data_IF_256311961775
#
_entry.id   IF_256311961775
#
_cell.length_a   1.000
_cell.length_b   1.000
_cell.length_c   1.000
_cell.angle_alpha   90.00
_cell.angle_beta   90.00
_cell.angle_gamma   90.00
#
_symmetry.space_group_name_H-M   'P 1'
#
loop_
_entity.id
_entity.type
_entity.pdbx_description
1 polymer ?
#
# COMPACT_ATOMS: atom_id res chain seq x y z
N UNK A 1 -33.91 6.83 7.59
CA UNK A 1 -33.65 6.54 5.99
C UNK A 1 -32.67 6.14 5.95
N UNK A 2 -31.70 5.24 6.05
CA UNK A 2 -30.56 4.54 5.67
C UNK A 2 -30.32 4.69 4.43
N UNK A 3 -28.98 6.11 4.49
CA UNK A 3 -28.45 5.76 3.09
C UNK A 3 -27.99 4.16 2.68
N UNK A 4 -28.09 3.46 1.02
CA UNK A 4 -28.07 2.61 0.49
C UNK A 4 -26.57 2.60 0.48
N UNK A 5 -26.11 2.78 1.33
CA UNK A 5 -24.09 2.71 1.27
C UNK A 5 -24.18 1.31 0.40
N UNK A 6 -23.07 1.53 -0.77
CA UNK A 6 -22.59 0.54 -1.21
C UNK A 6 -22.06 -0.64 -0.60
N UNK A 7 -22.38 -1.95 -0.43
CA UNK A 7 -22.15 -3.02 0.75
C UNK A 7 -20.92 -3.77 -0.15
N UNK A 8 -20.21 -3.21 -1.26
CA UNK A 8 -19.56 -4.11 -1.91
C UNK A 8 -17.98 -3.11 -2.21
N UNK A 9 -16.94 -3.71 -2.23
CA UNK A 9 -15.73 -2.93 -2.27
C UNK A 9 -15.50 -2.31 -3.84
N UNK A 10 -15.99 -2.90 -4.65
CA UNK A 10 -15.95 -2.26 -5.87
C UNK A 10 -16.43 -0.94 -6.04
N UNK A 11 -17.66 -0.94 -5.41
CA UNK A 11 -18.97 0.53 -5.61
C UNK A 11 -18.20 1.97 -5.11
N UNK A 12 -17.27 0.88 -3.14
CA UNK A 12 -16.80 1.58 -2.32
C UNK A 12 -15.98 2.11 -3.38
N UNK A 13 -14.77 1.70 -3.45
CA UNK A 13 -13.21 1.97 -4.44
C UNK A 13 -13.41 2.86 -5.36
N UNK A 14 -14.77 3.05 -5.99
CA UNK A 14 -15.16 3.55 -7.57
C UNK A 14 -15.59 5.29 -6.79
N UNK A 15 -16.53 5.50 -6.05
CA UNK A 15 -16.98 6.06 -5.26
C UNK A 15 -15.75 7.36 -4.67
N UNK A 16 -14.69 6.66 -4.07
CA UNK A 16 -14.22 7.34 -3.49
C UNK A 16 -12.77 7.40 -4.15
N UNK A 17 -12.19 7.22 -5.15
CA UNK A 17 -11.24 7.33 -5.95
C UNK A 17 -10.13 6.54 -4.83
N UNK A 18 -10.62 5.44 -4.37
CA UNK A 18 -9.44 5.25 -3.54
C UNK A 18 -8.14 4.73 -3.58
N UNK A 19 -8.03 3.82 -5.13
CA UNK A 19 -6.36 3.98 -5.94
C UNK A 19 -6.09 5.17 -6.11
N UNK A 20 -6.57 6.25 -6.91
CA UNK A 20 -6.00 7.38 -7.16
C UNK A 20 -5.46 8.06 -6.01
N UNK A 21 -6.36 8.32 -5.28
CA UNK A 21 -5.81 8.88 -3.87
C UNK A 21 -4.47 8.51 -3.43
N UNK A 22 -4.48 6.75 -3.46
CA UNK A 22 -3.58 6.26 -2.60
C UNK A 22 -2.28 6.43 -3.81
N UNK A 23 -2.00 6.08 -4.93
CA UNK A 23 -1.33 6.23 -5.43
C UNK A 23 -0.86 7.69 -5.57
N UNK A 24 -1.47 8.44 -5.63
CA UNK A 24 -0.91 9.99 -5.50
C UNK A 24 -0.24 10.35 -3.90
N UNK A 25 -0.88 9.74 -3.15
CA UNK A 25 -0.81 9.75 -1.56
C UNK A 25 1.27 9.03 -1.48
N UNK A 26 1.28 7.62 -2.12
CA UNK A 26 2.78 7.22 -2.02
C UNK A 26 3.41 7.66 -2.63
N UNK A 27 3.13 8.55 -4.10
CA UNK A 27 4.02 9.34 -5.05
C UNK A 27 4.72 10.40 -4.48
N UNK A 28 3.84 11.65 -3.48
CA UNK A 28 4.08 12.58 -3.24
C UNK A 28 4.85 11.86 -1.41
N UNK A 29 4.70 11.02 -1.06
CA UNK A 29 5.67 9.96 0.34
C UNK A 29 6.94 9.83 -0.39
N UNK A 30 6.62 8.90 -1.52
CA UNK A 30 8.22 8.78 -2.00
C UNK A 30 9.34 10.22 -2.66
N UNK A 31 8.31 11.43 -3.01
CA UNK A 31 9.14 12.62 -2.95
C UNK A 31 9.28 13.30 -1.92
N UNK A 32 8.55 13.36 -1.06
CA UNK A 32 8.75 13.63 0.71
C UNK A 32 10.46 13.17 0.97
N UNK A 33 9.95 11.55 0.63
CA UNK A 33 11.28 10.92 1.33
C UNK A 33 12.48 11.09 0.64
N UNK A 34 12.43 11.50 -0.57
CA UNK A 34 13.88 12.07 -1.65
C UNK A 34 14.39 13.07 -0.92
N UNK A 35 13.31 14.32 -0.31
CA UNK A 35 13.90 15.39 0.19
C UNK A 35 14.17 15.40 1.42
N UNK A 36 13.93 14.14 2.54
CA UNK A 36 13.86 14.26 3.86
C UNK A 36 15.94 14.06 4.16
N UNK A 37 15.60 13.41 5.45
CA UNK A 37 16.92 13.23 6.36
C UNK A 37 17.60 11.74 5.57
N UNK A 38 16.94 11.19 4.93
CA UNK A 38 16.88 9.78 4.04
C UNK A 38 17.22 9.87 2.68
N UNK A 39 17.37 11.44 2.33
CA UNK A 39 17.70 11.13 1.10
C UNK A 39 19.26 10.61 -0.02
N UNK A 40 19.96 9.99 0.83
CA UNK A 40 21.40 9.78 0.93
C UNK A 40 21.35 8.18 0.88
N UNK A 41 20.01 7.73 1.82
CA UNK A 41 19.82 6.46 2.06
C UNK A 41 19.40 5.57 0.84
N UNK A 42 20.25 4.34 0.46
CA UNK A 42 19.93 3.30 -0.75
C UNK A 42 18.74 2.17 0.08
N UNK A 43 17.95 2.69 -0.32
CA UNK A 43 16.73 1.73 -0.33
C UNK A 43 16.82 -0.15 -1.01
N UNK A 44 16.16 -0.90 -0.54
CA UNK A 44 16.53 -2.52 -1.25
C UNK A 44 14.44 -2.64 -1.35
N UNK A 45 13.78 -2.22 -0.58
CA UNK A 45 12.33 -2.65 -0.28
C UNK A 45 11.52 -1.54 -0.30
N UNK A 46 10.51 -1.36 -0.73
CA UNK A 46 9.27 -0.76 0.14
C UNK A 46 7.81 -1.56 -0.13
N UNK A 47 7.39 -1.49 0.89
CA UNK A 47 6.06 -2.47 0.92
C UNK A 47 4.33 -0.74 1.77
N UNK A 48 3.40 -1.41 0.65
CA UNK A 48 2.34 -1.12 1.33
C UNK A 48 1.83 -2.27 2.91
N UNK A 49 2.13 -1.59 3.84
CA UNK A 49 2.17 -2.32 5.12
C UNK A 49 0.96 -2.55 5.69
N UNK A 50 -0.22 -3.52 5.50
CA UNK A 50 -1.65 -3.28 5.83
C UNK A 50 -1.67 -4.15 7.74
N UNK A 51 -1.11 -3.04 8.21
CA UNK A 51 -1.07 -3.27 9.68
C UNK A 51 -2.09 -3.96 10.54
N UNK A 52 -3.34 -3.16 10.19
CA UNK A 52 -4.78 -3.70 10.60
C UNK A 52 -5.45 -3.19 9.87
N UNK A 53 -6.48 -3.25 9.30
CA UNK A 53 -7.74 -3.39 8.43
C UNK A 53 -8.23 -2.46 9.46
N UNK A 54 -8.49 -0.82 8.44
CA UNK A 54 -8.31 -0.03 7.72
C UNK A 54 -7.00 0.88 7.21
N UNK A 55 -5.85 0.56 8.59
CA UNK A 55 -5.08 0.94 8.29
C UNK A 55 -3.83 0.92 7.29
N UNK A 56 -2.50 1.57 6.92
CA UNK A 56 -2.03 1.35 6.23
C UNK A 56 -0.42 1.96 6.50
N UNK A 57 0.23 1.27 6.69
CA UNK A 57 1.99 1.82 7.03
C UNK A 57 2.90 1.92 5.55
N UNK A 58 3.34 2.91 5.94
CA UNK A 58 4.49 2.86 4.42
C UNK A 58 5.74 2.34 5.04
N UNK A 59 6.32 1.05 4.85
CA UNK A 59 7.63 0.65 5.43
C UNK A 59 8.84 0.54 4.13
N UNK A 60 10.34 1.23 4.44
CA UNK A 60 11.09 0.81 3.64
C UNK A 60 12.29 -0.06 4.45
N UNK A 61 12.81 -0.61 3.38
CA UNK A 61 14.07 -1.58 3.80
C UNK A 61 15.60 -1.05 3.17
N UNK A 62 16.22 -1.11 4.05
CA UNK A 62 18.06 -0.58 3.61
C UNK A 62 18.77 -1.96 3.16
N UNK A 63 18.32 -3.10 3.88
CA UNK A 63 19.28 -4.51 3.69
C UNK A 63 18.70 -5.57 2.64
N UNK A 64 19.50 -5.33 1.70
CA UNK A 64 19.40 -6.24 0.20
C UNK A 64 19.04 -7.80 0.49
N UNK A 65 19.41 -8.41 1.65
CA UNK A 65 19.28 -9.73 1.73
C UNK A 65 18.29 -9.58 2.88
N UNK A 66 17.46 -9.01 3.36
CA UNK A 66 16.30 -8.56 3.95
C UNK A 66 14.89 -10.13 3.67
N UNK A 67 15.11 -10.02 1.58
CA UNK A 67 14.49 -11.20 1.43
C UNK A 67 14.68 -12.38 1.35
N UNK A 68 16.13 -12.73 1.37
CA UNK A 68 16.68 -14.10 1.70
C UNK A 68 16.73 -14.69 2.55
N UNK A 69 16.28 -13.69 3.90
CA UNK A 69 16.09 -14.11 5.23
C UNK A 69 14.70 -14.05 5.66
N UNK A 70 13.55 -13.78 4.88
CA UNK A 70 12.22 -14.05 4.82
C UNK A 70 11.93 -12.56 5.86
N UNK A 71 12.93 -11.60 5.63
CA UNK A 71 12.59 -10.38 7.20
C UNK A 71 11.55 -9.77 6.47
N UNK A 72 10.06 -9.25 6.57
CA UNK A 72 8.76 -8.89 5.98
C UNK A 72 8.96 -7.25 7.19
N UNK A 73 8.30 -6.54 6.63
CA UNK A 73 8.14 -5.26 7.04
C UNK A 73 8.15 -5.19 8.99
N UNK A 74 8.07 -5.87 9.37
CA UNK A 74 7.90 -5.75 10.98
C UNK A 74 9.81 -6.06 11.61
N UNK A 75 10.71 -6.32 10.58
CA UNK A 75 11.81 -6.81 10.83
C UNK A 75 12.59 -5.54 9.92
N UNK A 76 11.80 -4.93 9.38
CA UNK A 76 12.69 -3.84 8.14
C UNK A 76 13.12 -2.90 8.83
N UNK A 77 14.17 -1.92 8.61
CA UNK A 77 14.95 -0.95 9.34
C UNK A 77 14.19 0.44 9.31
N UNK A 78 13.37 0.05 8.44
CA UNK A 78 11.91 0.88 8.45
C UNK A 78 10.68 0.95 8.67
N UNK A 79 10.09 0.29 9.49
CA UNK A 79 8.98 -0.33 9.51
C UNK A 79 7.61 0.73 9.27
N UNK A 80 7.71 1.99 9.62
CA UNK A 80 6.67 2.84 9.86
C UNK A 80 7.27 4.42 9.71
N UNK A 81 7.62 4.83 7.78
CA UNK A 81 8.46 6.20 7.59
C UNK A 81 7.31 7.18 7.70
N UNK A 82 6.07 6.65 8.22
CA UNK A 82 5.35 7.93 8.11
C UNK A 82 5.46 8.62 9.55
N UNK A 83 6.13 7.77 10.76
CA UNK A 83 6.73 8.11 12.09
C UNK A 83 8.08 9.03 11.78
N UNK A 84 8.72 8.81 10.80
CA UNK A 84 10.08 9.02 11.14
C UNK A 84 10.37 10.11 10.05
N UNK A 85 9.51 10.31 9.11
CA UNK A 85 8.98 11.64 8.21
C UNK A 85 7.95 11.94 8.16
N UNK A 86 7.56 13.02 9.14
CA UNK A 86 6.12 13.87 9.34
C UNK A 86 5.58 14.21 8.57
N UNK A 87 6.34 14.68 7.36
CA UNK A 87 5.41 15.41 6.44
C UNK A 87 4.61 13.89 5.54
N UNK A 88 5.29 12.80 5.53
CA UNK A 88 3.94 11.75 4.85
C UNK A 88 3.56 11.46 5.82
N UNK A 89 3.26 11.36 7.01
CA UNK A 89 2.38 11.09 8.18
C UNK A 89 1.10 12.33 7.84
N UNK A 90 1.67 13.18 7.78
CA UNK A 90 0.74 14.35 7.52
C UNK A 90 0.00 14.11 6.28
N UNK A 91 0.47 14.02 5.28
CA UNK A 91 -0.01 13.54 3.87
C UNK A 91 -1.07 12.54 3.70
N UNK A 92 -1.25 11.40 4.58
CA UNK A 92 -1.73 10.40 4.73
C UNK A 92 -2.79 10.56 5.41
N UNK A 93 -2.24 11.12 6.69
CA UNK A 93 -4.05 11.38 7.56
C UNK A 93 -5.11 12.50 6.92
N UNK A 94 -4.20 13.61 5.93
CA UNK A 94 -5.17 14.28 5.66
C UNK A 94 -5.95 13.96 4.67
N UNK A 95 -4.95 12.98 3.29
CA UNK A 95 -5.77 12.86 2.22
C UNK A 95 -6.44 11.06 2.43
N UNK A 96 -6.31 10.68 3.16
CA UNK A 96 -7.47 9.23 3.46
C UNK A 96 -8.50 9.97 4.73
N UNK A 97 -8.70 10.72 5.16
CA UNK A 97 -9.24 11.47 5.95
C UNK A 97 -10.52 10.90 5.54
N UNK A 98 -10.94 11.15 4.45
CA UNK A 98 -13.17 10.98 3.97
C UNK A 98 -13.22 9.50 3.63
N UNK A 99 -11.91 9.05 3.01
CA UNK A 99 -11.83 7.36 2.98
C UNK A 99 -12.19 6.77 3.75
N UNK A 100 -11.30 6.72 4.98
CA UNK A 100 -10.85 6.38 6.08
C UNK A 100 -12.78 6.01 6.83
N UNK A 101 -13.00 7.30 7.23
CA UNK A 101 -13.70 7.92 8.20
C UNK A 101 -14.87 6.56 6.87
N UNK A 102 -15.56 6.79 5.97
CA UNK A 102 -16.71 6.01 4.88
C UNK A 102 -15.79 4.41 4.88
N UNK A 103 -14.85 3.77 5.21
CA UNK A 103 -14.62 2.49 5.39
C UNK A 103 -14.88 2.27 6.70
N UNK A 104 -14.61 2.60 7.82
CA UNK A 104 -15.31 2.19 8.68
C UNK A 104 -16.67 2.18 8.70
N UNK A 105 -17.78 3.35 8.38
CA UNK A 105 -18.90 2.85 7.93
C UNK A 105 -19.26 1.49 6.98
N UNK A 106 -18.50 1.74 5.85
CA UNK A 106 -19.12 0.08 5.18
C UNK A 106 -18.07 -0.73 5.94
N UNK A 107 -17.23 -0.95 6.82
CA UNK A 107 -17.01 -2.01 8.20
C UNK A 107 -18.25 -2.49 8.68
N UNK A 108 -18.50 -1.21 9.43
CA UNK A 108 -19.65 -1.34 10.68
C UNK A 108 -21.24 -1.79 9.97
N UNK A 109 -21.15 -1.95 9.00
CA UNK A 109 -22.28 -2.12 8.09
C UNK A 109 -22.44 -3.29 7.51
N UNK A 110 -20.52 -4.13 7.05
CA UNK A 110 -20.84 -5.21 6.77
C UNK A 110 -21.25 -6.64 7.38
N UNK A 111 -21.28 -7.73 7.20
CA UNK A 111 -21.63 -8.95 7.78
C UNK A 111 -20.45 -10.35 7.71
N UNK A 112 -19.82 -11.06 8.46
CA UNK A 112 -18.21 -11.13 7.75
C UNK A 112 -18.07 -11.95 6.89
N UNK A 113 -19.07 -12.13 5.78
CA UNK A 113 -18.65 -12.49 4.36
C UNK A 113 -18.81 -11.55 3.61
N UNK A 114 -19.08 -10.24 3.94
CA UNK A 114 -18.97 -8.98 3.56
C UNK A 114 -17.60 -8.70 3.88
N UNK A 115 -17.11 -8.72 4.77
CA UNK A 115 -16.22 -8.07 4.89
C UNK A 115 -14.71 -8.50 5.12
N UNK A 116 -14.96 -9.90 4.87
CA UNK A 116 -13.38 -11.20 3.43
C UNK A 116 -13.99 -10.70 2.47
N UNK A 117 -14.55 -9.85 1.99
CA UNK A 117 -14.95 -9.99 0.77
C UNK A 117 -14.23 -8.24 0.23
N UNK A 118 -14.68 -7.39 1.25
CA UNK A 118 -14.19 -6.28 1.51
C UNK A 118 -12.49 -5.87 1.40
N UNK A 119 -12.20 -6.83 2.61
CA UNK A 119 -10.55 -6.73 2.82
C UNK A 119 -10.05 -7.49 1.52
N UNK A 120 -10.08 -8.28 0.84
CA UNK A 120 -9.48 -8.63 0.00
C UNK A 120 -9.77 -8.10 -1.72
N UNK A 121 -10.94 -6.84 -1.34
CA UNK A 121 -10.75 -6.15 -2.60
C UNK A 121 -9.61 -5.13 -2.08
N UNK A 122 -9.83 -4.60 -0.76
CA UNK A 122 -8.75 -3.79 -0.19
C UNK A 122 -7.62 -4.04 -0.72
N UNK A 123 -7.10 -5.37 -0.15
CA UNK A 123 -5.47 -5.32 -0.65
C UNK A 123 -5.61 -6.22 -2.40
N UNK A 124 -6.45 -6.25 -2.51
CA UNK A 124 -6.15 -6.11 -4.32
C UNK A 124 -6.14 -4.82 -5.19
N UNK A 125 -6.77 -3.55 -4.30
CA UNK A 125 -6.51 -2.20 -4.72
C UNK A 125 -4.90 -1.81 -4.21
N UNK A 126 -4.12 -2.70 -3.27
CA UNK A 126 -3.03 -2.06 -2.74
C UNK A 126 -1.92 -2.26 -3.72
N UNK A 127 -2.46 -3.76 -4.14
CA UNK A 127 -1.35 -4.45 -5.15
C UNK A 127 -1.60 -3.42 -6.56
N UNK A 128 -2.73 -3.39 -7.15
CA UNK A 128 -3.04 -2.82 -8.50
C UNK A 128 -2.32 -0.83 -8.26
N UNK A 129 -2.35 -0.56 -7.12
CA UNK A 129 -1.44 0.38 -6.57
C UNK A 129 0.21 0.36 -6.51
N UNK A 130 0.42 -0.46 -6.22
CA UNK A 130 2.19 -0.91 -6.05
C UNK A 130 2.33 -1.03 -7.60
N UNK A 131 1.55 -1.83 -8.19
CA UNK A 131 2.03 -1.94 -9.38
C UNK A 131 2.29 -0.30 -10.44
N UNK A 132 1.00 0.06 -10.45
CA UNK A 132 0.66 1.31 -10.86
C UNK A 132 2.51 2.34 -10.57
N UNK A 133 2.78 1.78 -8.79
CA UNK A 133 3.73 2.63 -8.72
C UNK A 133 5.31 2.30 -9.51
N UNK A 134 5.27 0.84 -10.09
CA UNK A 134 6.23 0.55 -10.09
C UNK A 134 6.31 0.62 -12.26
N UNK A 135 5.39 1.11 -12.59
CA UNK A 135 4.84 1.13 -14.00
C UNK A 135 4.90 2.36 -14.26
N UNK A 136 4.92 3.62 -13.20
CA UNK A 136 5.08 4.79 -13.63
C UNK A 136 6.36 6.03 -12.95
N UNK A 137 7.45 4.52 -12.61
CA UNK A 137 8.44 5.19 -12.24
C UNK A 137 8.79 5.66 -10.95
N UNK A 138 7.57 5.40 -10.30
CA UNK A 138 7.69 6.68 -8.98
C UNK A 138 8.67 6.26 -8.21
N UNK A 139 9.59 5.07 -8.09
CA UNK A 139 10.54 4.83 -7.42
C UNK A 139 11.43 5.63 -7.74
N UNK A 140 12.01 6.55 -8.74
CA UNK A 140 13.09 7.43 -9.13
C UNK A 140 13.16 8.91 -8.34
N UNK A 141 12.15 8.72 -7.07
CA UNK A 141 12.23 9.86 -5.94
C UNK A 141 13.19 9.56 -5.40
N UNK A 142 13.77 8.53 -5.00
CA UNK A 142 14.21 7.76 -3.88
C UNK A 142 15.71 6.95 -4.81
N UNK A 143 16.56 6.41 -3.77
CA UNK A 143 17.57 6.12 -4.22
C UNK A 143 17.22 4.48 -3.87
N UNK A 144 17.66 3.47 -5.21
CA UNK A 144 16.91 2.29 -5.32
C UNK A 144 18.00 1.07 -5.11
N UNK A 145 18.21 0.04 -5.08
CA UNK A 145 19.29 -1.10 -5.18
C UNK A 145 18.73 -2.10 -6.88
N UNK A 146 19.20 -2.18 -7.69
CA UNK A 146 19.02 -3.24 -8.60
C UNK A 146 18.05 -3.89 -8.53
N UNK A 147 17.98 -4.54 -7.49
CA UNK A 147 16.55 -5.58 -7.02
C UNK A 147 15.92 -5.35 -6.26
N UNK A 148 15.48 -3.44 -6.16
CA UNK A 148 14.58 -3.27 -5.48
C UNK A 148 13.02 -4.22 -5.39
N UNK A 149 12.69 -4.31 -4.01
CA UNK A 149 11.85 -5.31 -3.72
C UNK A 149 10.61 -5.24 -3.19
N UNK A 150 9.24 -4.95 -4.14
CA UNK A 150 7.99 -4.34 -3.40
C UNK A 150 7.21 -5.25 -2.96
N UNK A 151 6.37 -5.21 -1.80
CA UNK A 151 5.17 -6.33 -1.41
C UNK A 151 3.74 -5.37 -0.69
N UNK A 152 2.90 -5.96 -0.78
CA UNK A 152 1.49 -5.34 -0.02
C UNK A 152 1.73 -6.55 0.70
N UNK A 153 1.35 -6.01 1.83
CA UNK A 153 1.24 -7.33 3.13
C UNK A 153 0.53 -6.81 3.95
N UNK A 154 -0.36 -7.64 4.85
CA UNK A 154 -0.93 -7.70 6.52
C UNK A 154 -0.63 -8.01 7.30
N UNK A 155 -1.11 -7.84 8.37
CA UNK A 155 -0.51 -9.20 9.59
C UNK A 155 -1.03 -10.04 9.68
N UNK A 156 -0.11 -11.01 9.78
CA UNK A 156 -0.45 -12.58 10.23
C UNK A 156 -0.84 -13.21 8.89
N UNK A 157 -0.75 -12.30 7.57
CA UNK A 157 -0.78 -13.11 6.52
C UNK A 157 0.19 -13.97 5.53
N UNK A 158 0.24 -15.29 5.23
CA UNK A 158 1.20 -15.94 4.20
C UNK A 158 1.57 -15.30 3.25
N UNK A 159 3.03 -14.89 3.69
CA UNK A 159 3.98 -13.88 2.65
C UNK A 159 4.31 -14.24 1.37
N UNK A 160 4.64 -15.95 1.26
CA UNK A 160 4.53 -16.23 -0.01
C UNK A 160 3.42 -16.14 -0.74
N UNK A 161 1.82 -16.21 -0.13
CA UNK A 161 0.54 -15.97 -0.29
C UNK A 161 0.82 -14.08 -1.43
N UNK A 162 1.16 -13.53 -0.35
CA UNK A 162 1.10 -11.74 -1.07
C UNK A 162 1.63 -11.86 -2.03
N UNK A 163 2.89 -12.46 -2.37
CA UNK A 163 4.13 -12.12 -3.15
C UNK A 163 3.56 -13.11 -4.76
N UNK A 164 2.77 -13.99 -4.28
CA UNK A 164 1.98 -14.31 -5.83
C UNK A 164 1.16 -13.69 -5.86
N UNK A 165 -0.07 -12.99 -5.12
CA UNK A 165 -0.87 -12.48 -5.37
C UNK A 165 -0.59 -11.28 -6.46
N UNK A 166 0.41 -10.52 -5.72
CA UNK A 166 0.90 -9.55 -6.39
C UNK A 166 1.55 -9.47 -7.71
N UNK A 167 2.09 -10.96 -7.53
CA UNK A 167 2.45 -10.90 -8.88
C UNK A 167 1.47 -11.48 -9.98
N UNK A 168 0.41 -11.95 -9.74
CA UNK A 168 -0.62 -12.30 -10.66
C UNK A 168 -1.09 -10.64 -11.13
N UNK A 169 -1.06 -9.90 -10.31
CA UNK A 169 -1.79 -8.55 -10.82
C UNK A 169 -0.40 -7.80 -11.65
N UNK A 170 1.18 -8.20 -11.50
CA UNK A 170 1.85 -7.32 -12.62
C UNK A 170 1.94 -8.13 -14.07
N UNK A 171 1.52 -9.35 -14.08
CA UNK A 171 1.03 -10.06 -15.12
C UNK A 171 -0.06 -10.13 -15.75
N UNK A 172 -1.41 -9.33 -14.99
CA UNK A 172 -2.76 -9.00 -15.44
C UNK A 172 -2.39 -7.64 -16.20
N UNK A 173 -1.22 -6.43 -15.28
CA UNK A 173 -1.39 -5.42 -16.06
C UNK A 173 -0.90 -5.51 -17.64
N UNK A 174 0.72 -6.82 -17.72
CA UNK A 174 1.62 -6.57 -18.19
C UNK A 174 0.96 -6.87 -19.81
N UNK A 175 -0.34 -8.42 -19.46
CA UNK A 175 -0.84 -8.44 -20.43
C UNK A 175 -2.19 -7.53 -21.30
N UNK A 176 -2.32 -6.27 -20.36
CA UNK A 176 -3.54 -4.97 -20.66
C UNK A 176 -2.81 -4.37 -21.92
N UNK A 177 -1.42 -4.44 -21.36
CA UNK A 177 -0.66 -3.16 -22.33
C UNK A 177 0.08 -3.80 -22.99
N UNK A 178 -0.24 -4.95 -23.81
CA UNK A 178 0.04 -5.39 -25.20
C UNK A 178 -1.07 -5.80 -26.29
#
# INVERSE_FOLDING_TARGET
>A
MTPDSPLDWHTFETAYDVEETWFQLARASLAALGASAFKDQTFSAFAFNAVSFPSISLSLDTDPDSRKRDYYPPDWSNECMEVDVPEMGQLWTDGCARIDGALIELIDAADDEQLGAIEEGYLHSLRKTMVRLETSQAFDQIKTCAGFWTVVTQVDADTDAEERLLEQVRLAAANSDA
#
